data_IF_525980108137
#
_entry.id   IF_525980108137
#
_cell.length_a   1.000
_cell.length_b   1.000
_cell.length_c   1.000
_cell.angle_alpha   90.00
_cell.angle_beta   90.00
_cell.angle_gamma   90.00
#
_symmetry.space_group_name_H-M   'P 1'
#
loop_
_entity.id
_entity.type
_entity.pdbx_description
1 polymer ?
#
# COMPACT_ATOMS: atom_id res chain seq x y z
N UNK A 1 10.04 -4.47 24.12
CA UNK A 1 8.56 -5.34 23.73
C UNK A 1 8.14 -4.48 22.77
N UNK A 2 8.02 -4.70 22.01
CA UNK A 2 7.07 -4.15 20.63
C UNK A 2 5.52 -4.21 21.18
N UNK A 3 4.70 -2.70 21.52
CA UNK A 3 3.48 -3.36 22.02
C UNK A 3 2.86 -3.36 20.87
N UNK A 4 2.17 -5.05 20.58
CA UNK A 4 1.91 -5.05 19.19
C UNK A 4 0.17 -5.04 19.42
N UNK A 5 -1.12 -4.72 18.42
CA UNK A 5 -2.09 -4.74 18.39
C UNK A 5 -2.51 -6.25 18.00
N UNK A 6 -3.53 -6.77 18.62
CA UNK A 6 -4.13 -7.94 18.63
C UNK A 6 -5.72 -7.72 17.48
N UNK A 7 -5.88 -5.90 17.33
CA UNK A 7 -7.26 -5.84 16.08
C UNK A 7 -7.12 -6.70 15.16
N UNK A 8 -8.34 -7.10 14.44
CA UNK A 8 -7.78 -7.69 13.25
C UNK A 8 -7.14 -6.93 12.19
N UNK A 9 -6.44 -7.25 11.51
CA UNK A 9 -5.84 -6.50 10.14
C UNK A 9 -6.62 -6.01 8.73
N UNK A 10 -6.75 -5.45 8.55
CA UNK A 10 -7.44 -4.93 7.67
C UNK A 10 -6.93 -4.93 6.02
N UNK A 11 -5.82 -5.24 6.16
CA UNK A 11 -4.87 -5.54 4.97
C UNK A 11 -3.23 -6.31 5.16
N UNK A 12 -3.03 -7.63 4.33
CA UNK A 12 -2.35 -8.35 4.42
C UNK A 12 -1.03 -8.15 3.14
N UNK A 13 0.41 -7.94 3.54
CA UNK A 13 0.85 -7.78 2.31
C UNK A 13 2.59 -7.97 2.90
N UNK A 14 3.59 -7.87 2.24
CA UNK A 14 4.77 -7.63 2.64
C UNK A 14 5.55 -6.26 2.24
N UNK A 15 6.53 -5.97 3.21
CA UNK A 15 7.23 -4.64 3.26
C UNK A 15 7.51 -4.25 1.64
N UNK A 16 7.64 -5.00 0.94
CA UNK A 16 7.80 -4.75 -0.80
C UNK A 16 6.65 -4.40 -1.36
N UNK A 17 5.39 -4.33 -1.11
CA UNK A 17 3.89 -4.02 -1.65
C UNK A 17 3.67 -2.56 -1.08
N UNK A 18 4.30 -2.12 0.46
CA UNK A 18 4.18 -1.14 1.02
C UNK A 18 5.10 0.02 0.80
N UNK A 19 6.35 -0.45 0.48
CA UNK A 19 7.34 0.37 -0.42
C UNK A 19 7.25 0.27 -1.60
N UNK A 20 6.08 -0.06 -2.40
CA UNK A 20 5.93 -0.04 -3.77
C UNK A 20 5.09 1.39 -4.11
N UNK A 21 4.22 0.90 -3.25
CA UNK A 21 3.10 2.11 -2.88
C UNK A 21 2.80 3.42 -1.98
N UNK A 22 4.62 3.67 -1.35
CA UNK A 22 5.16 4.33 -0.60
C UNK A 22 4.82 6.17 -0.96
N UNK A 23 5.05 6.28 -2.26
CA UNK A 23 5.58 7.33 -3.05
C UNK A 23 4.02 7.72 -4.23
N UNK A 24 3.02 6.86 -3.92
CA UNK A 24 1.51 7.17 -4.69
C UNK A 24 2.07 6.99 -6.12
N UNK A 25 3.02 6.43 -6.81
CA UNK A 25 3.14 5.41 -8.10
C UNK A 25 2.70 4.29 -8.65
N UNK A 26 1.95 4.01 -7.33
CA UNK A 26 1.49 2.35 -7.80
C UNK A 26 0.47 1.93 -6.57
N UNK A 27 -0.71 2.16 -6.75
CA UNK A 27 -1.83 1.83 -6.20
C UNK A 27 -1.70 0.79 -5.08
N UNK A 28 -2.03 0.16 -3.69
CA UNK A 28 -3.24 -1.08 -3.22
C UNK A 28 -3.67 -1.61 -4.19
N UNK A 29 -4.85 -1.53 -4.51
CA UNK A 29 -5.78 -1.98 -5.70
C UNK A 29 -4.92 -2.26 -6.49
N UNK A 30 -3.99 -2.00 -7.57
CA UNK A 30 -3.39 -2.34 -8.87
C UNK A 30 -2.86 -4.05 -8.38
N UNK A 31 -1.68 -3.84 -6.79
CA UNK A 31 -1.26 -5.06 -6.26
C UNK A 31 -1.85 -5.92 -5.68
N UNK A 32 -3.04 -5.25 -5.29
CA UNK A 32 -4.23 -6.41 -5.05
C UNK A 32 -4.67 -7.23 -6.59
N UNK A 33 -5.12 -7.04 -7.49
CA UNK A 33 -5.19 -7.51 -8.69
C UNK A 33 -4.19 -8.20 -9.41
N UNK A 34 -2.86 -7.43 -8.97
CA UNK A 34 -1.93 -8.48 -9.35
C UNK A 34 -1.72 -9.77 -8.39
N UNK A 35 -2.29 -9.70 -7.16
CA UNK A 35 -2.65 -10.93 -6.44
C UNK A 35 -1.04 -10.85 -5.36
N UNK A 36 -0.46 -9.87 -5.35
CA UNK A 36 0.32 -9.47 -4.08
C UNK A 36 -0.05 -9.43 -2.95
N UNK A 37 -1.51 -8.87 -2.95
CA UNK A 37 -1.65 -8.27 -1.71
C UNK A 37 -3.55 -8.61 -1.04
N UNK A 38 -3.73 -9.03 0.40
CA UNK A 38 -4.83 -9.33 0.43
C UNK A 38 -5.44 -8.61 1.11
N UNK A 39 -6.88 -7.81 0.70
CA UNK A 39 -8.19 -7.31 1.63
C UNK A 39 -8.30 -7.95 2.17
N UNK A 40 -8.45 -7.68 3.50
CA UNK A 40 -9.49 -8.22 4.97
C UNK A 40 -10.73 -8.12 5.35
N UNK A 41 -10.63 -6.38 5.02
CA UNK A 41 -11.76 -5.72 5.21
C UNK A 41 -12.29 -4.90 4.23
N UNK A 42 -13.20 -5.04 3.73
CA UNK A 42 -13.93 -4.72 2.14
C UNK A 42 -14.02 -3.68 2.34
N UNK A 43 -13.16 -2.49 1.46
CA UNK A 43 -13.05 -1.16 1.37
C UNK A 43 -11.61 -0.99 1.66
N UNK A 44 -10.84 -1.52 2.63
CA UNK A 44 -10.03 -1.14 3.22
C UNK A 44 -8.79 -0.23 2.31
N UNK A 45 -8.67 -1.34 1.20
CA UNK A 45 -8.02 -0.55 -0.21
C UNK A 45 -8.62 0.29 -0.63
N UNK A 46 -9.25 0.84 -0.40
CA UNK A 46 -9.80 2.07 -1.62
C UNK A 46 -9.42 3.19 0.02
N UNK A 47 -9.57 2.93 1.00
CA UNK A 47 -9.15 4.03 2.13
C UNK A 47 -7.78 3.89 1.97
N UNK A 48 -6.84 3.11 1.88
CA UNK A 48 -5.28 3.22 1.64
C UNK A 48 -4.84 3.92 0.40
N UNK A 49 -5.64 3.70 -0.44
CA UNK A 49 -5.46 4.53 -2.09
C UNK A 49 -5.46 6.17 -1.76
N UNK A 50 -6.40 5.84 -1.03
CA UNK A 50 -6.63 7.79 -0.56
C UNK A 50 -5.64 8.08 0.23
N UNK A 51 -5.17 7.50 1.59
CA UNK A 51 -4.36 7.89 2.28
C UNK A 51 -2.86 7.84 1.69
N UNK A 52 -2.34 6.98 0.65
CA UNK A 52 -1.04 6.60 -0.09
C UNK A 52 -0.82 7.38 -0.79
N UNK A 53 -2.01 7.70 -1.50
CA UNK A 53 -2.15 8.55 -2.77
C UNK A 53 -1.87 10.06 -3.05
N UNK A 54 -1.05 10.30 -4.05
CA UNK A 54 -0.72 11.97 -4.18
C UNK A 54 -0.68 12.71 -5.49
N UNK A 55 -0.59 13.48 -5.95
CA UNK A 55 -0.42 14.08 -7.20
C UNK A 55 0.39 15.13 -6.61
N UNK A 56 1.52 15.79 -7.33
CA UNK A 56 2.21 15.14 -8.50
C UNK A 56 2.72 13.68 -8.45
N UNK A 57 2.33 13.16 -9.30
CA UNK A 57 3.06 11.77 -9.48
C UNK A 57 4.56 11.53 -9.41
N UNK A 58 4.95 10.78 -8.39
CA UNK A 58 6.51 10.26 -8.62
C UNK A 58 7.49 10.46 -9.82
N UNK A 59 8.93 11.51 -9.03
CA UNK A 59 9.60 11.44 -10.36
C UNK A 59 10.87 10.88 -10.18
N UNK A 60 11.76 10.37 -11.34
CA UNK A 60 12.98 10.46 -10.66
C UNK A 60 14.22 11.43 -11.22
N UNK A 61 15.12 12.07 -10.08
CA UNK A 61 15.59 13.14 -10.64
C UNK A 61 16.84 12.55 -11.61
N UNK A 62 17.69 11.48 -11.53
CA UNK A 62 18.81 11.44 -11.86
C UNK A 62 18.61 9.78 -11.97
N UNK A 63 19.53 9.34 -13.08
CA UNK A 63 19.63 7.90 -13.87
C UNK A 63 20.67 6.80 -13.30
N UNK A 64 20.93 6.82 -12.27
CA UNK A 64 22.20 6.45 -11.39
C UNK A 64 22.10 4.71 -11.90
#
# INVERSE_FOLDING_TARGET
MTAGTDAPADIACTVNEVAATYLGGITFRQLHRAGRIQERTDGALSRADAMFGWDPAPWSPYDY
#
